data_IF_001041212776
#
_entry.id   IF_001041212776
#
_cell.length_a   1.000
_cell.length_b   1.000
_cell.length_c   1.000
_cell.angle_alpha   90.00
_cell.angle_beta   90.00
_cell.angle_gamma   90.00
#
_symmetry.space_group_name_H-M   'P 1'
#
loop_
_entity.id
_entity.type
_entity.pdbx_description
1 polymer ?
#
# COMPACT_ATOMS: atom_id res chain seq x y z
N UNK A 1 5.06 -16.32 60.14
CA UNK A 1 5.25 -15.37 59.36
C UNK A 1 5.58 -15.97 57.80
N UNK A 2 4.86 -16.11 56.85
CA UNK A 2 4.78 -16.96 55.91
C UNK A 2 3.67 -16.83 54.80
N UNK A 3 3.24 -15.45 54.58
CA UNK A 3 2.01 -15.46 53.26
C UNK A 3 2.89 -14.18 52.16
N UNK A 4 3.71 -14.39 51.48
CA UNK A 4 4.36 -14.04 50.27
C UNK A 4 5.21 -14.58 49.67
N UNK A 5 4.39 -15.00 48.50
CA UNK A 5 5.37 -15.20 47.47
C UNK A 5 4.84 -15.35 45.95
N UNK A 6 3.60 -16.04 46.02
CA UNK A 6 2.42 -16.63 45.10
C UNK A 6 2.23 -15.52 44.59
N UNK A 7 1.65 -14.07 44.37
CA UNK A 7 1.35 -12.97 44.05
C UNK A 7 2.75 -12.34 43.54
N UNK A 8 3.54 -12.25 43.92
CA UNK A 8 5.16 -11.96 43.61
C UNK A 8 5.59 -12.84 42.59
N UNK A 9 5.97 -14.18 42.00
CA UNK A 9 5.74 -15.06 41.34
C UNK A 9 5.26 -14.97 40.31
N UNK A 10 3.87 -14.90 40.11
CA UNK A 10 2.96 -14.58 38.93
C UNK A 10 3.20 -13.25 38.34
N UNK A 11 3.28 -12.10 38.90
CA UNK A 11 3.88 -10.91 38.38
C UNK A 11 5.12 -11.01 37.47
N UNK A 12 5.98 -11.95 38.17
CA UNK A 12 7.70 -12.10 37.65
C UNK A 12 7.58 -12.61 36.47
N UNK A 13 6.42 -13.90 36.27
CA UNK A 13 6.63 -14.62 35.25
C UNK A 13 5.70 -13.65 33.98
N UNK A 14 4.70 -13.01 34.29
CA UNK A 14 3.81 -11.93 33.12
C UNK A 14 4.85 -10.74 33.16
N UNK A 15 5.92 -10.44 33.58
CA UNK A 15 6.79 -9.74 33.23
C UNK A 15 8.00 -10.28 32.20
N UNK A 16 8.67 -11.41 32.75
CA UNK A 16 9.30 -11.90 32.00
C UNK A 16 8.69 -12.49 29.94
N UNK A 17 7.79 -13.22 30.24
CA UNK A 17 7.46 -13.14 29.15
C UNK A 17 7.06 -11.82 28.00
N UNK A 18 6.86 -11.27 28.48
CA UNK A 18 7.24 -9.85 28.09
C UNK A 18 8.03 -9.04 27.19
N UNK A 19 9.37 -9.64 28.04
CA UNK A 19 10.72 -9.36 27.63
C UNK A 19 11.77 -10.25 26.66
N UNK A 20 10.79 -11.88 26.85
CA UNK A 20 11.41 -12.77 25.99
C UNK A 20 10.02 -12.50 24.63
N UNK A 21 9.39 -11.89 23.98
CA UNK A 21 8.59 -11.36 23.06
C UNK A 21 9.72 -10.21 22.20
N UNK A 22 10.99 -10.16 22.13
CA UNK A 22 11.67 -9.38 20.67
C UNK A 22 11.56 -10.49 19.20
N UNK A 23 9.76 -10.71 19.30
CA UNK A 23 9.53 -11.49 17.99
C UNK A 23 8.25 -10.67 17.24
N UNK A 24 9.16 -9.91 16.67
CA UNK A 24 8.50 -9.30 15.56
C UNK A 24 6.74 -9.17 15.53
N UNK A 25 6.42 -8.05 16.01
CA UNK A 25 5.03 -7.92 14.88
C UNK A 25 5.52 -7.25 13.15
N UNK A 26 5.79 -8.21 12.46
CA UNK A 26 5.86 -8.33 11.22
C UNK A 26 4.91 -7.06 11.02
N UNK A 27 5.04 -6.01 10.32
CA UNK A 27 4.49 -4.92 10.09
C UNK A 27 4.10 -5.36 8.42
N UNK A 28 2.88 -6.32 8.69
CA UNK A 28 2.57 -6.48 7.42
C UNK A 28 1.62 -5.54 6.51
N UNK A 29 2.36 -4.86 5.62
CA UNK A 29 1.86 -3.75 5.12
C UNK A 29 1.00 -4.13 3.99
N UNK A 30 -0.40 -3.57 4.65
CA UNK A 30 -1.73 -3.92 3.57
C UNK A 30 -1.71 -3.29 2.25
N UNK A 31 -2.33 -3.88 1.35
CA UNK A 31 -2.39 -2.68 0.03
C UNK A 31 -3.04 -1.51 0.26
N UNK A 32 -2.57 -0.27 0.02
CA UNK A 32 -2.97 0.79 -0.30
C UNK A 32 -3.62 1.02 -2.13
N UNK A 33 -4.82 1.60 -1.46
CA UNK A 33 -5.95 1.87 -2.38
C UNK A 33 -5.43 3.12 -3.07
N UNK A 34 -5.57 3.79 -4.25
CA UNK A 34 -4.83 5.24 -5.12
C UNK A 34 -5.56 5.75 -5.62
N UNK A 35 -6.41 6.65 -5.86
CA UNK A 35 -7.53 7.26 -6.35
C UNK A 35 -6.65 8.08 -8.20
N UNK A 36 -6.61 7.68 -9.04
CA UNK A 36 -5.88 8.07 -10.40
C UNK A 36 -6.35 9.62 -10.40
N UNK A 37 -5.59 10.14 -10.03
CA UNK A 37 -5.62 11.91 -10.71
C UNK A 37 -6.59 12.61 -9.75
N UNK A 38 -6.99 11.87 -8.51
CA UNK A 38 -7.45 12.54 -7.18
C UNK A 38 -8.89 13.20 -8.04
N UNK A 39 -9.11 14.32 -7.40
CA UNK A 39 -10.27 15.18 -7.66
C UNK A 39 -10.39 15.42 -9.33
N UNK A 40 -8.98 15.35 -10.27
CA UNK A 40 -9.18 15.64 -11.55
C UNK A 40 -9.15 14.68 -12.19
N UNK A 41 -8.98 13.41 -11.54
CA UNK A 41 -9.72 12.09 -12.17
C UNK A 41 -8.13 11.61 -13.33
N UNK A 42 -8.78 10.78 -14.47
CA UNK A 42 -7.76 10.84 -15.68
C UNK A 42 -8.17 12.25 -16.35
N UNK A 43 -7.60 13.07 -16.24
CA UNK A 43 -7.60 14.00 -17.60
C UNK A 43 -6.45 14.75 -18.30
N UNK A 44 -6.48 14.53 -19.92
CA UNK A 44 -5.84 14.99 -20.55
C UNK A 44 -4.56 15.87 -20.57
N UNK A 45 -5.23 16.63 -19.34
CA UNK A 45 -5.14 17.94 -19.50
C UNK A 45 -4.03 18.46 -18.23
N UNK A 46 -3.57 17.00 -17.80
CA UNK A 46 -2.58 16.89 -16.36
C UNK A 46 -2.18 15.62 -16.38
N UNK A 47 -0.60 15.76 -16.85
CA UNK A 47 0.10 14.49 -17.29
C UNK A 47 0.30 13.53 -16.20
N UNK A 48 -0.50 12.41 -16.32
CA UNK A 48 -0.76 11.26 -15.68
C UNK A 48 0.73 11.03 -14.61
N UNK A 49 2.20 11.16 -15.14
CA UNK A 49 3.32 11.15 -14.49
C UNK A 49 2.91 12.19 -13.29
N UNK A 50 2.23 13.09 -13.47
CA UNK A 50 2.70 14.31 -12.39
C UNK A 50 2.38 14.00 -11.31
N UNK A 51 0.75 12.98 -11.40
CA UNK A 51 -0.02 12.51 -10.14
C UNK A 51 0.62 11.25 -9.43
N UNK A 52 1.91 10.54 -10.10
CA UNK A 52 2.81 9.31 -9.92
C UNK A 52 3.58 9.57 -9.61
N UNK A 53 4.10 11.23 -9.20
CA UNK A 53 5.63 11.44 -9.11
C UNK A 53 6.17 11.41 -7.68
N UNK A 54 4.92 11.66 -7.26
CA UNK A 54 4.95 11.88 -5.43
C UNK A 54 4.50 10.72 -5.13
N UNK A 55 4.76 9.49 -5.64
CA UNK A 55 3.95 8.25 -4.76
C UNK A 55 5.29 7.19 -4.78
N UNK A 56 5.28 6.16 -4.37
CA UNK A 56 6.11 4.72 -4.01
C UNK A 56 4.90 3.80 -4.16
N UNK A 57 4.71 3.38 -5.32
CA UNK A 57 4.08 1.82 -5.39
C UNK A 57 4.63 0.69 -5.18
N UNK A 58 3.85 -0.12 -4.34
CA UNK A 58 3.93 -1.82 -4.17
C UNK A 58 3.42 -2.84 -4.84
N UNK A 59 4.11 -3.93 -5.08
CA UNK A 59 3.40 -5.02 -5.38
C UNK A 59 1.76 -5.45 -4.68
N UNK A 60 0.81 -5.31 -5.45
CA UNK A 60 -0.51 -5.78 -4.02
C UNK A 60 -1.31 -4.05 -3.69
N UNK A 61 -0.35 -3.39 -3.93
CA UNK A 61 -1.26 -1.99 -4.04
C UNK A 61 -2.65 -1.55 -5.23
N UNK A 62 -3.83 -0.69 -5.03
CA UNK A 62 -4.89 -1.06 -5.71
C UNK A 62 -4.12 0.46 -6.63
N UNK A 63 -4.76 0.59 -7.91
CA UNK A 63 -5.37 1.38 -8.37
C UNK A 63 -6.95 1.70 -8.65
N UNK A 64 -7.72 2.79 -8.22
CA UNK A 64 -9.02 3.21 -8.50
C UNK A 64 -9.29 4.31 -9.47
N UNK A 65 -10.49 4.17 -10.37
CA UNK A 65 -10.69 4.48 -11.08
C UNK A 65 -12.10 5.60 -10.47
N UNK A 66 -12.29 7.13 -10.44
CA UNK A 66 -13.28 7.75 -9.61
C UNK A 66 -14.41 7.57 -9.89
N UNK A 67 -14.55 6.51 -10.78
CA UNK A 67 -15.94 5.19 -11.50
C UNK A 67 -16.10 4.68 -10.26
N UNK A 68 -15.66 4.46 -9.27
CA UNK A 68 -15.31 3.31 -8.87
C UNK A 68 -15.54 1.69 -8.87
N UNK A 69 -15.59 1.63 -10.06
CA UNK A 69 -16.27 0.16 -10.98
C UNK A 69 -14.52 -0.25 -11.56
N UNK A 70 -13.95 0.62 -11.40
CA UNK A 70 -12.51 0.14 -12.59
C UNK A 70 -11.00 -0.24 -11.03
N UNK A 71 -11.11 -0.80 -10.60
CA UNK A 71 -9.90 -1.53 -9.78
C UNK A 71 -8.85 -2.07 -10.35
N UNK A 72 -7.67 -1.84 -10.39
CA UNK A 72 -6.31 -2.48 -10.92
C UNK A 72 -5.68 -2.98 -10.16
N UNK A 73 -5.23 -4.13 -9.42
CA UNK A 73 -3.96 -3.98 -8.73
C UNK A 73 -2.54 -4.12 -9.36
N UNK A 74 -1.82 -3.74 -8.76
CA UNK A 74 -0.18 -3.84 -9.26
C UNK A 74 0.18 -4.54 -9.28
N UNK A 75 1.05 -5.03 -10.10
CA UNK A 75 1.85 -6.34 -10.21
C UNK A 75 3.20 -5.95 -9.78
N UNK A 76 4.14 -6.72 -9.74
CA UNK A 76 5.03 -6.12 -9.22
C UNK A 76 6.23 -5.99 -10.84
N UNK A 77 7.08 -4.84 -10.55
CA UNK A 77 7.79 -3.84 -11.84
C UNK A 77 6.62 -3.27 -12.35
N UNK A 78 7.21 -3.17 -13.77
CA UNK A 78 6.57 -2.12 -14.93
C UNK A 78 4.96 -2.58 -14.90
N UNK A 79 3.99 -1.63 -14.74
CA UNK A 79 2.74 -1.81 -15.00
C UNK A 79 2.62 -0.17 -16.01
N UNK A 80 1.80 -1.10 -16.94
CA UNK A 80 1.35 0.46 -18.08
C UNK A 80 -0.15 0.43 -18.65
N UNK A 81 -0.65 1.40 -18.56
CA UNK A 81 -2.02 1.67 -18.83
C UNK A 81 -1.92 2.70 -20.25
N UNK A 82 -3.46 2.49 -20.95
CA UNK A 82 -3.58 3.38 -22.19
C UNK A 82 -5.00 3.70 -21.70
N UNK A 83 -4.94 5.02 -21.44
CA UNK A 83 -6.46 5.74 -21.84
C UNK A 83 -7.09 5.62 -23.69
N UNK A 84 -8.11 5.09 -23.56
CA UNK A 84 -9.34 4.98 -24.59
C UNK A 84 -10.68 4.86 -23.95
N UNK A 85 -10.96 6.12 -23.20
CA UNK A 85 -12.58 6.23 -22.95
C UNK A 85 -13.18 6.99 -23.96
N UNK A 86 -12.02 7.95 -24.78
CA UNK A 86 -12.79 8.84 -25.91
C UNK A 86 -11.72 8.45 -26.88
N UNK A 87 -11.97 8.27 -28.28
CA UNK A 87 -11.06 8.43 -29.27
C UNK A 87 -10.31 9.32 -29.40
N UNK A 88 -10.08 10.67 -28.42
CA UNK A 88 -8.61 11.67 -28.52
C UNK A 88 -8.11 11.02 -27.36
N UNK A 89 -8.40 10.12 -26.54
CA UNK A 89 -7.14 10.23 -25.03
C UNK A 89 -5.93 8.87 -26.09
N UNK A 90 -5.96 8.26 -27.23
CA UNK A 90 -4.88 7.56 -27.77
C UNK A 90 -4.11 8.05 -28.37
N UNK A 91 -4.94 8.83 -29.10
CA UNK A 91 -4.25 9.77 -30.39
C UNK A 91 -3.70 11.49 -29.30
N UNK A 92 -4.45 11.81 -28.26
CA UNK A 92 -3.52 12.58 -27.48
C UNK A 92 -2.28 11.83 -26.27
N UNK A 93 -2.31 10.64 -26.47
CA UNK A 93 -0.84 10.42 -26.18
C UNK A 93 -1.23 10.05 -24.77
N UNK A 94 -2.43 9.24 -23.72
CA UNK A 94 -2.68 9.66 -22.36
C UNK A 94 -2.55 7.89 -22.38
N UNK A 95 -1.54 8.40 -21.24
CA UNK A 95 -1.01 6.76 -21.12
C UNK A 95 -0.20 7.21 -19.04
N UNK A 96 -0.09 6.27 -18.64
CA UNK A 96 0.51 5.80 -17.39
C UNK A 96 1.49 4.99 -17.61
N UNK A 97 2.71 4.99 -16.74
CA UNK A 97 3.67 3.72 -16.12
C UNK A 97 3.60 3.98 -15.00
N UNK A 98 3.44 2.93 -14.39
CA UNK A 98 4.21 2.88 -12.83
C UNK A 98 4.71 1.62 -12.30
N UNK A 99 5.95 1.53 -11.96
CA UNK A 99 6.75 0.89 -11.93
C UNK A 99 6.71 0.54 -10.28
N UNK A 100 6.24 -0.78 -9.66
CA UNK A 100 6.03 -1.03 -8.42
C UNK A 100 6.98 -2.01 -7.65
N UNK A 101 6.92 -1.75 -6.70
CA UNK A 101 8.72 -2.31 -5.52
C UNK A 101 8.09 -3.80 -5.50
N UNK A 102 8.56 -4.39 -5.07
CA UNK A 102 8.72 -5.69 -4.37
C UNK A 102 7.00 -5.20 -3.22
N UNK A 103 6.75 -6.36 -3.06
CA UNK A 103 5.80 -6.24 -1.83
C UNK A 103 6.64 -5.80 -0.71
N UNK A 104 6.34 -4.96 0.49
CA UNK A 104 6.87 -4.73 1.45
C UNK A 104 6.87 -5.67 2.51
N UNK A 105 7.50 -6.80 2.20
CA UNK A 105 7.99 -8.43 3.05
C UNK A 105 9.32 -7.42 3.85
N UNK A 106 8.76 -6.67 4.67
CA UNK A 106 10.15 -6.49 5.41
C UNK A 106 10.13 -7.65 6.27
N UNK A 107 10.91 -8.58 5.87
CA UNK A 107 11.36 -10.04 6.26
C UNK A 107 12.42 -9.66 7.62
#
# INVERSE_FOLDING_TARGET
MARSSAKAAIAILLTVISFFLPGGLTHHRSPTTYIVGNEFGWDLSIPADTWASDKTFYAGDILEYNTGEDMIQLAYGGNYFIGTATPGDCWGGMKLAINALAPDNKD
#
